data_IF_552473420705
#
_entry.id   IF_552473420705
#
_cell.length_a   1.000
_cell.length_b   1.000
_cell.length_c   1.000
_cell.angle_alpha   90.00
_cell.angle_beta   90.00
_cell.angle_gamma   90.00
#
_symmetry.space_group_name_H-M   'P 1'
#
loop_
_entity.id
_entity.type
_entity.pdbx_description
1 polymer ?
#
# COMPACT_ATOMS: atom_id res chain seq x y z
N UNK A 1 40.70 39.68 10.39
CA UNK A 1 40.27 38.32 10.94
C UNK A 1 38.96 38.91 11.16
N UNK A 2 38.16 37.66 11.04
CA UNK A 2 37.06 37.26 10.81
C UNK A 2 36.25 37.32 12.06
N UNK A 3 37.05 36.85 13.44
CA UNK A 3 36.85 37.43 14.58
C UNK A 3 36.70 38.56 15.09
N UNK A 4 37.49 39.28 14.51
CA UNK A 4 37.93 41.13 15.34
C UNK A 4 36.54 41.51 14.58
N UNK A 5 35.58 41.55 13.88
CA UNK A 5 35.04 42.03 12.92
C UNK A 5 33.99 41.90 13.84
N UNK A 6 33.14 40.43 14.31
CA UNK A 6 32.24 40.03 15.34
C UNK A 6 32.00 40.61 16.54
N UNK A 7 33.30 40.49 17.08
CA UNK A 7 33.58 41.78 18.53
C UNK A 7 33.45 42.77 18.26
N UNK A 8 33.89 43.78 17.35
CA UNK A 8 33.66 45.36 17.08
C UNK A 8 32.31 45.62 16.84
N UNK A 9 31.58 44.71 16.52
CA UNK A 9 30.27 44.91 15.75
C UNK A 9 29.07 43.69 16.38
N UNK A 10 28.72 43.92 17.33
CA UNK A 10 28.20 43.20 17.94
C UNK A 10 26.70 43.00 17.35
N UNK A 11 25.79 43.56 16.71
CA UNK A 11 24.68 43.94 16.10
C UNK A 11 24.65 42.88 14.47
N UNK A 12 25.83 43.01 13.92
CA UNK A 12 26.12 42.34 12.86
C UNK A 12 25.74 40.90 13.10
N UNK A 13 26.31 40.34 14.31
CA UNK A 13 26.51 39.19 14.58
C UNK A 13 25.49 38.69 15.02
N UNK A 14 24.12 39.46 15.90
CA UNK A 14 22.98 39.38 16.09
C UNK A 14 21.96 39.06 14.73
N UNK A 15 22.31 39.73 13.96
CA UNK A 15 21.79 39.63 12.59
C UNK A 15 21.79 38.26 11.78
N UNK A 16 23.23 38.49 11.49
CA UNK A 16 23.55 36.57 10.92
C UNK A 16 22.89 35.70 12.21
N UNK A 17 23.05 35.60 12.80
CA UNK A 17 22.51 34.32 14.04
C UNK A 17 20.73 34.13 13.83
N UNK A 18 19.80 35.46 13.42
CA UNK A 18 18.43 35.17 13.32
C UNK A 18 18.50 34.53 11.87
N UNK A 19 19.47 35.43 11.04
CA UNK A 19 19.16 34.84 9.75
C UNK A 19 19.08 33.13 9.37
N UNK A 20 20.62 32.88 10.43
CA UNK A 20 20.99 31.42 10.48
C UNK A 20 19.27 30.43 11.02
N UNK A 21 18.98 31.50 12.00
CA UNK A 21 17.56 30.11 12.73
C UNK A 21 16.73 30.81 11.66
N UNK A 22 16.27 31.61 10.91
CA UNK A 22 15.11 31.81 9.90
C UNK A 22 15.29 30.62 9.01
N UNK A 23 16.67 30.80 8.17
CA UNK A 23 16.84 29.59 7.26
C UNK A 23 16.76 28.06 7.70
N UNK A 24 17.05 27.91 8.88
CA UNK A 24 17.11 26.62 10.05
C UNK A 24 16.08 26.40 9.94
N UNK A 25 14.48 27.35 10.70
CA UNK A 25 13.33 27.15 10.62
C UNK A 25 12.90 26.51 9.17
N UNK A 26 12.91 27.30 8.21
CA UNK A 26 12.56 26.90 6.73
C UNK A 26 12.81 25.86 6.33
N UNK A 27 14.30 25.62 6.59
CA UNK A 27 14.80 23.97 6.39
C UNK A 27 14.02 22.84 6.79
N UNK A 28 13.49 22.98 7.93
CA UNK A 28 13.15 22.34 8.90
C UNK A 28 11.96 21.85 8.62
N UNK A 29 10.98 22.89 8.04
CA UNK A 29 9.86 22.50 7.40
C UNK A 29 9.17 22.22 5.94
N UNK A 30 11.12 22.19 5.01
CA UNK A 30 10.96 21.82 3.69
C UNK A 30 11.58 20.65 3.89
N UNK A 31 12.07 19.98 5.02
CA UNK A 31 12.70 18.27 4.69
C UNK A 31 11.22 17.72 4.73
N UNK A 32 11.59 17.15 3.37
CA UNK A 32 10.85 15.46 3.14
C UNK A 32 10.85 14.54 4.69
N UNK A 33 10.03 14.76 5.03
CA UNK A 33 10.07 13.28 6.16
C UNK A 33 10.46 12.05 5.08
N UNK A 34 11.63 11.59 4.81
CA UNK A 34 12.13 10.66 4.29
C UNK A 34 11.03 9.48 5.05
N UNK A 35 9.55 9.05 4.33
CA UNK A 35 9.31 7.52 4.56
C UNK A 35 10.33 6.72 4.12
N UNK A 36 10.60 6.03 4.84
CA UNK A 36 11.28 4.89 4.40
C UNK A 36 11.22 4.47 2.95
N UNK A 37 12.47 3.93 2.28
CA UNK A 37 11.96 2.88 0.60
C UNK A 37 11.18 2.24 1.49
N UNK A 38 9.55 2.12 0.38
CA UNK A 38 9.07 0.72 0.80
C UNK A 38 9.81 -0.19 0.74
N UNK A 39 11.14 -1.26 1.49
CA UNK A 39 11.76 -2.05 0.43
C UNK A 39 10.46 -3.19 0.65
N UNK A 40 9.54 -3.23 1.86
CA UNK A 40 8.60 -4.00 1.56
C UNK A 40 7.79 -4.51 0.10
N UNK A 41 7.53 -5.66 0.14
CA UNK A 41 6.77 -5.61 -0.64
C UNK A 41 5.23 -5.47 -0.78
N UNK A 42 4.54 -4.85 -1.27
CA UNK A 42 2.83 -3.99 -1.58
C UNK A 42 2.28 -5.84 -1.32
N UNK A 43 1.22 -6.03 -0.30
CA UNK A 43 0.33 -6.62 -0.29
C UNK A 43 -0.69 -5.95 -0.21
N UNK A 44 -1.56 -6.78 -1.54
CA UNK A 44 -3.07 -6.08 -1.17
C UNK A 44 -4.14 -7.91 -1.11
N UNK A 45 -4.85 -7.77 -0.24
CA UNK A 45 -5.65 -9.03 -0.08
C UNK A 45 -7.06 -8.90 -0.42
N UNK A 46 -7.67 -9.73 -1.27
CA UNK A 46 -9.01 -9.76 -1.68
C UNK A 46 -9.88 -11.11 -1.07
N UNK A 47 -11.04 -10.36 -0.12
CA UNK A 47 -11.62 -11.23 0.26
C UNK A 47 -13.13 -11.38 -0.10
N UNK A 48 -13.34 -12.49 -0.68
CA UNK A 48 -15.21 -12.88 -1.06
C UNK A 48 -15.45 -13.58 -0.29
N UNK A 49 -16.89 -14.21 0.08
CA UNK A 49 -17.26 -14.98 0.79
C UNK A 49 -18.86 -15.49 -0.07
N UNK A 50 -18.76 -16.72 -0.82
CA UNK A 50 -20.16 -17.37 -1.03
C UNK A 50 -20.41 -18.25 0.13
N UNK A 51 -21.84 -17.92 0.93
CA UNK A 51 -22.42 -18.21 2.21
C UNK A 51 -22.95 -19.93 1.58
N UNK A 52 -22.58 -21.24 2.18
CA UNK A 52 -22.99 -22.14 1.88
C UNK A 52 -22.13 -23.01 0.86
N UNK A 53 -20.98 -22.25 0.29
CA UNK A 53 -20.31 -23.55 -0.59
C UNK A 53 -19.15 -23.96 0.28
N UNK A 54 -19.21 -25.18 -0.67
CA UNK A 54 -17.87 -26.08 0.13
C UNK A 54 -17.27 -25.12 -0.37
N UNK A 55 -15.46 -25.07 0.19
CA UNK A 55 -14.05 -25.05 -0.68
C UNK A 55 -14.49 -25.70 -1.69
N UNK A 56 -14.33 -26.14 -2.20
CA UNK A 56 -14.22 -27.02 -3.66
C UNK A 56 -15.06 -25.95 -4.67
N UNK A 57 -16.60 -25.83 -4.56
CA UNK A 57 -17.48 -25.08 -4.82
C UNK A 57 -16.49 -23.89 -5.17
N UNK A 58 -16.14 -23.23 -3.96
CA UNK A 58 -15.46 -21.51 -4.05
C UNK A 58 -14.08 -22.01 -4.68
N UNK A 59 -13.90 -22.53 -5.05
CA UNK A 59 -12.25 -22.82 -5.95
C UNK A 59 -12.88 -22.85 -6.77
N UNK A 60 -13.54 -23.35 -7.76
CA UNK A 60 -13.72 -23.64 -9.00
C UNK A 60 -14.56 -22.41 -9.34
N UNK A 61 -15.73 -21.97 -8.44
CA UNK A 61 -16.39 -20.51 -8.87
C UNK A 61 -15.79 -19.39 -8.48
N UNK A 62 -14.75 -18.98 -7.86
CA UNK A 62 -14.64 -17.54 -7.36
C UNK A 62 -13.11 -18.07 -7.65
N UNK A 63 -11.99 -18.76 -7.03
CA UNK A 63 -11.11 -18.75 -7.19
C UNK A 63 -10.50 -18.78 -9.03
N UNK A 64 -10.86 -19.84 -9.48
CA UNK A 64 -10.16 -19.50 -10.82
C UNK A 64 -10.45 -18.44 -11.81
N UNK A 65 -11.61 -17.78 -11.72
CA UNK A 65 -11.95 -16.47 -12.69
C UNK A 65 -11.12 -16.11 -12.21
N UNK A 66 -11.31 -15.25 -10.81
CA UNK A 66 -10.45 -13.88 -10.10
C UNK A 66 -9.02 -14.22 -10.55
N UNK A 67 -8.09 -15.86 -9.83
CA UNK A 67 -6.82 -15.86 -10.18
C UNK A 67 -6.46 -15.66 -11.94
N UNK A 68 -7.11 -16.46 -12.57
CA UNK A 68 -6.85 -16.43 -14.15
C UNK A 68 -7.07 -14.84 -14.41
N UNK A 69 -7.71 -14.28 -14.32
CA UNK A 69 -7.49 -12.36 -14.54
C UNK A 69 -6.81 -11.90 -14.01
N UNK A 70 -6.26 -11.87 -12.38
CA UNK A 70 -5.21 -11.31 -11.63
C UNK A 70 -4.06 -11.58 -12.22
N UNK A 71 -3.95 -13.08 -13.13
CA UNK A 71 -2.45 -13.06 -13.08
C UNK A 71 -1.96 -13.00 -14.25
N UNK A 72 -2.53 -12.06 -14.90
CA UNK A 72 -1.81 -11.05 -15.82
C UNK A 72 -1.47 -9.43 -15.71
N UNK A 73 -1.81 -9.58 -14.12
CA UNK A 73 -1.51 -8.06 -13.29
C UNK A 73 0.08 -7.25 -13.97
N UNK A 74 0.27 -6.26 -14.08
CA UNK A 74 1.90 -5.62 -13.70
C UNK A 74 2.25 -5.85 -12.59
N UNK A 75 3.49 -6.11 -12.65
CA UNK A 75 4.31 -5.90 -11.15
C UNK A 75 4.03 -6.92 -9.85
N UNK A 76 2.79 -7.97 -10.45
CA UNK A 76 2.75 -9.13 -9.60
C UNK A 76 3.64 -10.29 -9.37
N UNK A 77 4.40 -10.56 -8.10
CA UNK A 77 5.51 -11.54 -8.16
C UNK A 77 4.20 -12.99 -7.95
N UNK A 78 3.82 -13.02 -6.62
CA UNK A 78 3.42 -14.15 -6.62
C UNK A 78 2.20 -13.76 -5.92
N UNK A 79 0.72 -14.72 -5.71
CA UNK A 79 -0.24 -14.98 -5.12
C UNK A 79 -0.65 -16.22 -4.15
N UNK A 80 -1.34 -15.97 -3.49
CA UNK A 80 -1.91 -17.08 -2.59
C UNK A 80 -3.15 -17.48 -2.31
N UNK A 81 -4.01 -18.02 -2.36
CA UNK A 81 -5.50 -18.62 -2.32
C UNK A 81 -5.52 -19.44 -1.26
N UNK A 82 -6.64 -18.97 -0.46
CA UNK A 82 -7.38 -20.17 0.65
C UNK A 82 -8.70 -20.25 0.57
N UNK A 83 -9.53 -20.84 0.30
CA UNK A 83 -11.46 -21.52 0.36
C UNK A 83 -11.16 -22.37 1.58
N UNK A 84 -12.09 -21.76 2.32
CA UNK A 84 -12.70 -22.68 3.37
C UNK A 84 -14.01 -23.59 2.99
N UNK A 85 -14.60 -23.98 4.22
CA UNK A 85 -15.93 -24.88 3.55
C UNK A 85 -17.05 -23.98 4.54
N UNK A 86 -16.66 -22.76 4.57
CA UNK A 86 -17.83 -22.23 5.38
C UNK A 86 -17.92 -21.31 3.92
N UNK A 87 -18.03 -21.28 3.10
CA UNK A 87 -17.66 -20.43 1.68
C UNK A 87 -16.43 -19.10 1.68
N UNK A 88 -15.40 -19.01 2.41
CA UNK A 88 -14.99 -17.97 2.34
C UNK A 88 -13.62 -18.06 1.43
N UNK A 89 -13.51 -17.04 1.01
CA UNK A 89 -12.14 -16.99 -0.29
C UNK A 89 -11.39 -15.30 0.31
N UNK A 90 -9.92 -16.36 0.47
CA UNK A 90 -8.87 -14.78 0.80
C UNK A 90 -8.00 -15.10 0.08
N UNK A 91 -7.55 -14.10 -0.92
CA UNK A 91 -6.62 -14.39 -1.69
C UNK A 91 -5.66 -13.45 -1.49
N UNK A 92 -4.38 -13.36 -1.36
CA UNK A 92 -3.34 -12.63 -1.41
C UNK A 92 -2.76 -12.28 -2.40
N UNK A 93 -2.59 -11.18 -2.77
CA UNK A 93 -1.49 -10.70 -3.69
C UNK A 93 -0.17 -10.15 -3.55
N UNK A 94 1.11 -9.99 -3.78
CA UNK A 94 2.37 -9.43 -3.57
C UNK A 94 3.08 -8.83 -4.77
N UNK A 95 2.94 -7.62 -4.63
CA UNK A 95 3.60 -6.71 -5.80
C UNK A 95 5.22 -6.68 -5.37
N UNK A 96 5.99 -6.46 -6.56
CA UNK A 96 7.55 -5.91 -6.25
C UNK A 96 7.83 -4.68 -5.46
N UNK A 97 8.60 -4.69 -5.12
CA UNK A 97 9.11 -3.68 -4.10
C UNK A 97 9.33 -2.44 -5.26
N UNK A 98 9.07 -0.96 -4.22
CA UNK A 98 9.05 -0.11 -5.62
C UNK A 98 8.41 0.33 -6.64
N UNK A 99 7.24 -0.14 -6.27
CA UNK A 99 6.04 -0.60 -6.92
C UNK A 99 5.01 0.67 -6.25
N UNK A 100 3.94 1.34 -7.32
CA UNK A 100 3.05 2.24 -6.01
C UNK A 100 1.61 1.62 -5.77
N UNK A 101 1.68 1.29 -4.53
CA UNK A 101 0.48 0.61 -4.00
C UNK A 101 -0.86 0.62 -4.39
N UNK A 102 -1.50 2.41 -4.66
CA UNK A 102 -2.14 2.77 -5.16
C UNK A 102 -2.78 2.47 -6.45
N UNK A 103 -2.04 2.40 -7.01
CA UNK A 103 -1.89 1.65 -8.54
C UNK A 103 -2.11 0.56 -8.61
N UNK A 104 -1.24 -0.43 -7.87
CA UNK A 104 -1.46 -1.66 -7.86
C UNK A 104 -2.81 -2.11 -7.03
N UNK A 105 -3.45 -1.42 -6.35
CA UNK A 105 -4.80 -1.57 -5.81
C UNK A 105 -6.03 -1.33 -7.34
N UNK A 106 -5.79 -0.19 -7.47
CA UNK A 106 -6.47 0.14 -8.36
C UNK A 106 -6.71 -0.93 -9.90
N UNK A 107 -5.38 -1.45 -10.31
CA UNK A 107 -5.18 -2.26 -11.01
C UNK A 107 -6.25 -3.72 -10.42
N UNK A 108 -5.88 -4.15 -9.59
CA UNK A 108 -6.64 -5.05 -8.69
C UNK A 108 -8.30 -5.13 -8.86
N UNK A 109 -8.66 -3.89 -8.40
CA UNK A 109 -9.88 -3.62 -8.58
C UNK A 109 -10.97 -3.56 -9.95
N UNK A 110 -9.90 -2.75 -11.11
CA UNK A 110 -10.34 -3.06 -12.78
C UNK A 110 -10.43 -4.32 -12.85
N UNK A 111 -9.43 -5.37 -12.79
CA UNK A 111 -9.25 -7.08 -12.78
C UNK A 111 -10.97 -7.43 -12.00
N UNK A 112 -10.81 -7.30 -10.98
CA UNK A 112 -12.03 -7.98 -9.94
C UNK A 112 -13.60 -7.36 -10.79
N UNK A 113 -13.61 -6.15 -11.44
CA UNK A 113 -14.98 -5.58 -12.18
C UNK A 113 -15.08 -6.15 -13.16
N UNK A 114 -13.72 -6.65 -14.28
CA UNK A 114 -13.82 -7.57 -15.52
C UNK A 114 -14.17 -8.62 -14.73
N UNK A 115 -14.16 -9.14 -14.00
CA UNK A 115 -14.71 -10.90 -13.39
C UNK A 115 -15.50 -10.77 -12.89
N UNK A 116 -16.34 -9.71 -12.47
CA UNK A 116 -17.51 -9.72 -11.16
C UNK A 116 -18.98 -9.78 -11.76
N UNK A 117 -18.97 -10.28 -13.97
CA UNK A 117 -20.18 -10.70 -14.25
C UNK A 117 -19.88 -12.41 -14.66
N UNK A 118 -18.62 -12.80 -14.40
CA UNK A 118 -18.70 -14.84 -14.33
C UNK A 118 -18.74 -15.39 -12.75
N UNK A 119 -19.05 -13.96 -11.23
CA UNK A 119 -19.19 -14.20 -10.36
C UNK A 119 -20.68 -14.48 -9.91
N UNK A 120 -20.97 -15.41 -8.97
CA UNK A 120 -22.44 -16.11 -8.89
C UNK A 120 -23.10 -14.68 -7.97
N UNK A 121 -24.00 -14.23 -8.03
CA UNK A 121 -24.95 -13.19 -7.71
C UNK A 121 -24.67 -12.99 -5.89
N UNK A 122 -24.91 -14.08 -5.50
CA UNK A 122 -24.61 -14.31 -3.98
C UNK A 122 -23.07 -14.00 -3.35
N UNK A 123 -22.16 -13.57 -4.24
CA UNK A 123 -21.31 -12.82 -3.58
C UNK A 123 -20.70 -11.57 -4.51
N UNK A 124 -21.76 -11.28 -5.21
CA UNK A 124 -21.78 -9.77 -6.08
C UNK A 124 -22.52 -9.17 -4.92
N UNK A 125 -23.49 -9.19 -4.60
CA UNK A 125 -24.30 -8.97 -3.34
C UNK A 125 -23.26 -8.62 -2.15
N UNK A 126 -23.30 -9.48 -1.46
CA UNK A 126 -21.91 -9.09 -0.77
C UNK A 126 -21.07 -8.43 -0.50
N UNK A 127 -20.18 -8.17 -1.74
CA UNK A 127 -19.30 -7.14 -2.34
C UNK A 127 -18.11 -7.84 -2.01
N UNK A 128 -16.55 -7.73 -3.03
CA UNK A 128 -15.86 -8.30 -2.52
C UNK A 128 -15.14 -7.22 -1.73
N UNK A 129 -13.92 -7.32 -0.94
CA UNK A 129 -13.68 -6.59 -0.18
C UNK A 129 -12.18 -6.58 -0.42
N UNK A 130 -11.64 -5.65 -0.61
CA UNK A 130 -10.15 -5.41 -1.10
C UNK A 130 -9.15 -4.60 -0.02
N UNK A 131 -8.49 -5.07 0.58
CA UNK A 131 -7.69 -4.51 2.11
C UNK A 131 -6.03 -4.05 1.81
N UNK A 132 -5.66 -3.07 0.97
CA UNK A 132 -3.87 -2.95 1.12
C UNK A 132 -3.34 -3.62 2.42
N UNK A 133 -2.15 -4.13 2.65
CA UNK A 133 -1.20 -4.71 3.98
C UNK A 133 -0.31 -3.61 3.66
N UNK A 134 -0.12 -2.90 4.64
CA UNK A 134 1.05 -2.18 5.04
C UNK A 134 1.79 -3.31 5.92
N UNK A 135 2.60 -3.58 5.44
CA UNK A 135 4.03 -3.84 6.07
C UNK A 135 4.23 -3.32 7.67
N UNK A 136 4.02 -1.46 8.16
CA UNK A 136 4.03 -1.14 9.29
C UNK A 136 3.45 -1.93 10.48
N UNK A 137 2.66 -3.11 10.38
CA UNK A 137 2.46 -3.96 11.88
C UNK A 137 3.93 -4.73 12.51
N UNK A 138 4.75 -3.71 12.57
CA UNK A 138 5.88 -4.08 13.09
C UNK A 138 6.11 -3.32 14.25
N UNK A 139 5.21 -2.63 14.91
CA UNK A 139 5.00 -1.53 16.12
C UNK A 139 4.27 -2.54 17.11
N UNK A 140 3.90 -3.40 17.41
CA UNK A 140 3.41 -3.38 19.37
C UNK A 140 4.06 -4.28 19.75
N UNK A 141 5.12 -4.50 20.56
CA UNK A 141 5.17 -5.23 21.51
C UNK A 141 5.77 -4.33 22.63
#
# INVERSE_FOLDING_TARGET
>A
MIADLFIKRPKFAIVIAILMMLAGGICLNQLPIAEYPEIAPTSINVQATYTGASAQVVMETLASPIEEELNGLENLLYFSSKSDNTGGYSLSLTFKSGTNSDINMVNVQNALKRVEYKLPKEVTDQGIKIKKRSSDILGFF
#
